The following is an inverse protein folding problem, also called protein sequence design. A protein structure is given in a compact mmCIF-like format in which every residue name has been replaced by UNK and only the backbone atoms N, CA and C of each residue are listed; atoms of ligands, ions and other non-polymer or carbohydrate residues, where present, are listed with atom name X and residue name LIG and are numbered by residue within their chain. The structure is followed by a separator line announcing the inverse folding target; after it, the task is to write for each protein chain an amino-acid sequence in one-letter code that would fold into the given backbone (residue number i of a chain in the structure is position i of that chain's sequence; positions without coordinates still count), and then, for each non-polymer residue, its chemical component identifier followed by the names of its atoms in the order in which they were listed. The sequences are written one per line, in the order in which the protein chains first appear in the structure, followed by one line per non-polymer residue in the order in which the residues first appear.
data_IF_340947161121
#
_entry.id   IF_340947161121
#
_cell.length_a   1.000
_cell.length_b   1.000
_cell.length_c   1.000
_cell.angle_alpha   90.00
_cell.angle_beta   90.00
_cell.angle_gamma   90.00
#
_symmetry.space_group_name_H-M   'P 1'
#
loop_
_entity.id
_entity.type
_entity.pdbx_description
1 polymer ?
#
# COMPACT_ATOMS: atom_id res chain seq x y z
N UNK A 1 -23.90 -8.76 -11.58
CA UNK A 1 -22.34 -7.65 -10.94
C UNK A 1 -21.80 -6.97 -12.15
N UNK A 2 -21.32 -7.58 -12.51
CA UNK A 2 -20.54 -6.70 -13.67
C UNK A 2 -21.09 -5.39 -14.41
N UNK A 3 -22.55 -5.56 -14.70
CA UNK A 3 -23.47 -4.47 -15.70
C UNK A 3 -23.68 -3.17 -15.18
N UNK A 4 -24.02 -4.01 -13.69
CA UNK A 4 -24.60 -2.50 -12.63
C UNK A 4 -23.18 -2.11 -12.24
N UNK A 5 -21.95 -2.84 -12.35
CA UNK A 5 -20.88 -2.02 -12.12
C UNK A 5 -20.52 -1.18 -13.45
N UNK A 6 -20.69 -1.21 -14.20
CA UNK A 6 -20.09 -0.59 -15.62
C UNK A 6 -21.41 0.42 -15.34
N UNK A 7 -22.57 0.23 -15.01
CA UNK A 7 -23.85 1.35 -15.28
C UNK A 7 -23.49 2.26 -14.16
N UNK A 8 -23.20 1.98 -13.07
CA UNK A 8 -22.80 2.92 -11.97
C UNK A 8 -21.45 3.62 -11.81
N UNK A 9 -20.91 3.09 -12.75
CA UNK A 9 -19.58 3.54 -12.87
C UNK A 9 -19.32 5.02 -13.98
N UNK A 10 -20.77 4.47 -14.80
CA UNK A 10 -20.89 5.55 -16.08
C UNK A 10 -21.58 7.07 -15.84
N UNK A 11 -22.30 6.58 -14.46
CA UNK A 11 -23.65 7.26 -13.92
C UNK A 11 -22.57 8.37 -12.80
N UNK A 12 -21.99 7.96 -12.24
CA UNK A 12 -21.22 8.66 -11.34
C UNK A 12 -19.85 9.73 -12.20
N UNK A 13 -19.63 8.89 -13.21
CA UNK A 13 -18.33 9.64 -14.32
C UNK A 13 -19.28 10.70 -14.89
N UNK A 14 -20.22 10.60 -15.59
CA UNK A 14 -21.11 11.30 -16.42
C UNK A 14 -21.42 12.80 -15.21
N UNK A 15 -22.14 12.40 -13.70
CA UNK A 15 -22.29 13.38 -12.95
C UNK A 15 -21.33 14.15 -12.96
N UNK A 16 -19.28 13.56 -12.49
CA UNK A 16 -18.93 14.59 -12.34
C UNK A 16 -18.32 15.70 -13.26
N UNK A 17 -18.43 14.71 -14.66
CA UNK A 17 -18.78 15.70 -16.02
C UNK A 17 -19.89 16.84 -15.81
N UNK A 18 -20.23 16.97 -15.55
CA UNK A 18 -22.18 17.51 -15.43
C UNK A 18 -21.45 18.90 -14.54
N UNK A 19 -20.74 18.58 -13.38
CA UNK A 19 -20.42 19.67 -12.37
C UNK A 19 -19.23 20.13 -12.40
N UNK A 20 -18.70 19.93 -13.69
CA UNK A 20 -16.91 19.87 -13.75
C UNK A 20 -15.87 19.75 -13.02
N UNK A 21 -16.11 18.83 -12.29
CA UNK A 21 -14.68 17.88 -11.32
C UNK A 21 -13.73 17.19 -11.88
N UNK A 22 -14.25 17.02 -13.24
CA UNK A 22 -13.46 16.09 -14.32
C UNK A 22 -13.86 16.45 -15.57
N UNK A 23 -12.72 16.49 -16.75
CA UNK A 23 -12.74 16.48 -18.33
C UNK A 23 -11.92 15.81 -18.75
N UNK A 24 -12.04 15.70 -19.84
CA UNK A 24 -11.57 14.55 -21.07
C UNK A 24 -9.55 14.71 -20.73
N UNK A 25 -9.12 15.36 -20.32
CA UNK A 25 -8.13 15.56 -20.13
C UNK A 25 -7.48 15.35 -18.47
N UNK A 26 -8.14 15.06 -17.74
CA UNK A 26 -7.92 14.78 -16.36
C UNK A 26 -7.77 13.20 -16.56
N UNK A 27 -6.39 13.52 -15.45
CA UNK A 27 -5.34 11.93 -15.62
C UNK A 27 -6.47 10.83 -15.10
N UNK A 28 -6.56 9.62 -15.24
CA UNK A 28 -7.62 8.69 -14.76
C UNK A 28 -7.42 7.93 -13.56
N UNK A 29 -6.21 8.26 -12.57
CA UNK A 29 -6.19 8.15 -11.31
C UNK A 29 -6.94 9.12 -10.54
N UNK A 30 -7.17 10.40 -11.37
CA UNK A 30 -8.13 11.61 -10.48
C UNK A 30 -9.00 11.21 -10.57
N UNK A 31 -9.40 10.67 -11.79
CA UNK A 31 -11.08 10.27 -12.17
C UNK A 31 -11.46 9.62 -10.84
N UNK A 32 -11.20 8.33 -11.19
CA UNK A 32 -11.18 7.55 -9.86
C UNK A 32 -11.52 7.88 -8.14
N UNK A 33 -10.42 8.81 -7.91
CA UNK A 33 -10.66 9.95 -6.51
C UNK A 33 -11.81 10.52 -6.50
N UNK A 34 -12.12 11.11 -7.73
CA UNK A 34 -13.20 12.13 -7.56
C UNK A 34 -14.76 11.21 -7.50
N UNK A 35 -14.32 9.75 -8.55
CA UNK A 35 -15.56 9.06 -8.67
C UNK A 35 -15.70 8.55 -7.03
N UNK A 36 -15.19 8.60 -6.35
CA UNK A 36 -14.73 7.64 -5.15
C UNK A 36 -15.36 8.50 -4.02
N UNK A 37 -14.90 10.15 -3.59
CA UNK A 37 -15.06 11.49 -3.00
C UNK A 37 -16.52 11.60 -3.10
N UNK A 38 -17.22 11.18 -4.50
CA UNK A 38 -18.67 11.91 -4.38
C UNK A 38 -19.31 10.25 -3.92
N UNK A 39 -19.13 9.31 -4.05
CA UNK A 39 -20.12 8.06 -4.14
C UNK A 39 -19.89 8.22 -2.18
N UNK A 40 -18.79 8.56 -1.50
CA UNK A 40 -18.30 8.60 0.07
C UNK A 40 -18.94 9.64 0.45
N UNK A 41 -19.90 11.01 -0.36
CA UNK A 41 -20.10 12.19 0.07
C UNK A 41 -18.93 12.62 0.90
N UNK A 42 -17.90 12.85 0.19
CA UNK A 42 -16.37 13.48 0.51
C UNK A 42 -16.09 14.15 -0.37
N UNK A 43 -16.78 14.58 -1.64
CA UNK A 43 -16.11 14.85 -2.62
C UNK A 43 -16.37 17.12 -2.23
N UNK A 44 -15.24 17.57 -2.28
CA UNK A 44 -14.66 19.07 -2.20
C UNK A 44 -15.61 20.14 -2.72
N UNK A 45 -15.77 21.20 -2.01
CA UNK A 45 -16.51 22.19 -2.66
C UNK A 45 -15.98 22.41 -4.14
N UNK A 46 -15.00 22.07 -4.42
CA UNK A 46 -14.40 22.88 -5.72
C UNK A 46 -12.27 22.26 -5.62
N UNK A 47 -12.42 22.28 -6.80
CA UNK A 47 -10.45 21.90 -7.07
C UNK A 47 -9.19 22.38 -6.77
N UNK A 48 -9.92 23.38 -6.33
CA UNK A 48 -8.42 24.41 -5.15
C UNK A 48 -8.42 23.76 -3.62
N UNK A 49 -9.37 22.77 -3.06
CA UNK A 49 -9.19 22.50 -2.06
C UNK A 49 -7.71 21.36 -2.10
N UNK A 50 -7.15 21.38 -1.49
CA UNK A 50 -5.63 21.00 -1.18
C UNK A 50 -6.22 19.12 -0.46
N UNK A 51 -5.89 18.09 -1.19
CA UNK A 51 -5.71 16.65 -1.06
C UNK A 51 -6.07 16.17 0.62
N UNK A 52 -6.69 15.74 1.60
CA UNK A 52 -6.27 14.74 2.49
C UNK A 52 -5.50 14.03 2.05
N UNK A 53 -4.70 13.26 3.37
CA UNK A 53 -3.96 12.43 3.13
C UNK A 53 -4.18 11.05 3.29
N UNK A 54 -5.84 10.93 3.46
CA UNK A 54 -6.77 9.88 2.95
C UNK A 54 -6.37 10.01 1.05
N UNK A 55 -6.92 10.63 0.72
CA UNK A 55 -6.68 10.94 -0.77
C UNK A 55 -5.45 10.70 -1.65
N UNK A 56 -4.85 10.91 -0.96
CA UNK A 56 -2.78 10.38 -1.89
C UNK A 56 -2.94 9.16 -1.18
N UNK A 57 -3.14 8.22 -0.21
CA UNK A 57 -3.16 7.19 -0.05
C UNK A 57 -4.25 6.39 -0.98
N UNK A 58 -4.79 6.90 -1.58
CA UNK A 58 -6.33 6.34 -2.48
C UNK A 58 -5.40 6.52 -4.03
N UNK A 59 -4.93 8.06 -3.93
CA UNK A 59 -4.16 7.88 -5.55
C UNK A 59 -2.44 7.20 -5.74
N UNK A 60 -1.98 6.94 -4.49
CA UNK A 60 -0.84 6.06 -4.23
C UNK A 60 -1.33 4.69 -5.03
N UNK A 61 -2.31 4.06 -4.45
CA UNK A 61 -2.56 2.52 -4.77
C UNK A 61 -3.51 2.47 -5.93
N UNK A 62 -4.16 4.07 -6.53
CA UNK A 62 -4.71 3.69 -8.03
C UNK A 62 -3.66 3.55 -9.07
N UNK A 63 -3.14 4.73 -8.77
CA UNK A 63 -1.55 4.78 -9.72
C UNK A 63 -0.95 3.24 -10.05
N UNK A 64 -0.85 2.49 -8.42
CA UNK A 64 0.12 1.30 -9.06
C UNK A 64 -1.36 -0.34 -9.19
N UNK A 65 -2.53 0.48 -9.58
CA UNK A 65 -3.15 -0.55 -9.79
C UNK A 65 -3.93 -0.60 -11.26
N UNK A 66 -3.41 0.29 -11.38
CA UNK A 66 -3.64 0.82 -13.16
C UNK A 66 -2.66 0.46 -13.93
N UNK A 67 -1.78 0.28 -13.37
CA UNK A 67 -0.58 -0.51 -14.42
C UNK A 67 -0.90 -1.81 -14.55
N UNK A 68 -1.53 -2.59 -13.25
CA UNK A 68 -1.74 -3.79 -13.52
C UNK A 68 -3.45 -4.33 -14.24
N UNK A 69 -4.08 -3.57 -14.04
CA UNK A 69 -5.62 -3.33 -14.33
C UNK A 69 -5.65 -2.88 -16.03
N UNK A 70 -5.81 -3.37 -17.05
CA UNK A 70 -6.24 -2.46 -18.51
C UNK A 70 -7.39 -1.78 -18.57
N UNK A 71 -8.61 -2.19 -17.66
CA UNK A 71 -9.56 -2.24 -17.95
C UNK A 71 -10.28 -0.89 -16.71
N UNK A 72 -10.97 0.16 -17.36
CA UNK A 72 -10.84 1.03 -16.13
C UNK A 72 -12.16 0.74 -15.27
N UNK A 73 -13.13 0.28 -15.59
CA UNK A 73 -14.00 -0.09 -14.72
C UNK A 73 -13.77 -1.02 -13.28
N UNK A 74 -12.80 -1.99 -14.15
CA UNK A 74 -12.50 -3.09 -13.23
C UNK A 74 -11.26 -2.69 -12.10
N UNK A 75 -10.31 -1.85 -12.51
CA UNK A 75 -9.27 -0.65 -11.94
C UNK A 75 -10.30 0.06 -11.47
N UNK A 76 -11.28 0.75 -11.27
CA UNK A 76 -12.33 1.66 -10.74
C UNK A 76 -12.79 0.79 -8.81
N UNK A 77 -12.92 -0.16 -9.25
CA UNK A 77 -14.34 -1.12 -8.40
C UNK A 77 -12.87 -2.04 -7.73
N UNK A 78 -11.46 -2.39 -8.15
CA UNK A 78 -10.62 -2.89 -7.25
C UNK A 78 -9.57 -1.99 -6.32
N UNK A 79 -9.88 -0.55 -7.03
CA UNK A 79 -8.97 0.69 -5.79
C UNK A 79 -9.90 0.67 -5.28
N UNK A 80 -11.09 0.88 -5.53
CA UNK A 80 -12.44 0.96 -4.47
C UNK A 80 -12.47 -0.08 -3.14
N UNK A 81 -12.37 -1.08 -3.76
CA UNK A 81 -12.92 -2.34 -2.76
C UNK A 81 -11.41 -2.54 -1.59
N UNK A 82 -9.86 -2.46 -2.73
CA UNK A 82 -9.11 -2.42 -1.74
C UNK A 82 -9.04 -1.53 -0.77
N UNK A 83 -8.98 0.02 -0.86
CA UNK A 83 -9.00 1.02 -0.28
C UNK A 83 -9.77 0.57 1.04
N UNK A 84 -11.31 0.07 0.57
CA UNK A 84 -12.29 -0.19 1.48
C UNK A 84 -12.05 -1.14 2.58
N UNK A 85 -11.34 -1.96 1.78
CA UNK A 85 -11.11 -3.41 3.15
C UNK A 85 -9.99 -2.49 3.78
N UNK A 86 -9.06 -1.75 3.70
CA UNK A 86 -7.86 -1.14 4.65
C UNK A 86 -8.92 -0.63 5.41
N UNK A 87 -9.91 0.69 5.22
CA UNK A 87 -10.39 1.24 6.47
C UNK A 87 -12.08 0.59 6.77
N UNK A 88 -11.83 -0.60 6.22
CA UNK A 88 -13.15 -1.20 7.45
C UNK A 88 -12.27 -2.62 7.68
N UNK A 89 -11.85 -3.80 6.75
CA UNK A 89 -11.62 -5.06 7.69
C UNK A 89 -10.42 -4.72 8.11
N UNK A 90 -9.97 -3.73 8.00
CA UNK A 90 -8.17 -3.83 8.31
C UNK A 90 -7.93 -2.78 9.63
N UNK A 91 -9.35 -1.66 9.96
CA UNK A 91 -8.95 -0.47 10.55
C UNK A 91 -8.16 -0.85 11.59
N UNK A 92 -8.53 -1.91 12.48
CA UNK A 92 -7.99 -1.98 13.93
C UNK A 92 -6.64 -2.74 13.74
N UNK A 93 -6.85 -3.56 12.74
CA UNK A 93 -5.13 -4.19 12.15
C UNK A 93 -4.26 -3.68 11.97
N UNK A 94 -4.40 -2.06 11.19
CA UNK A 94 -2.92 -1.44 10.50
C UNK A 94 -2.35 -0.66 11.49
N UNK A 95 -3.62 -0.07 12.50
CA UNK A 95 -2.41 0.70 13.24
C UNK A 95 -1.00 -0.46 14.54
N UNK A 96 -1.67 -1.69 14.35
CA UNK A 96 -0.49 -2.56 15.21
C UNK A 96 0.32 -2.88 14.26
N UNK A 97 0.64 -3.03 13.09
CA UNK A 97 1.68 -3.46 12.18
C UNK A 97 2.88 -2.86 12.62
N UNK A 98 3.36 -1.61 13.04
CA UNK A 98 4.60 -1.25 13.67
C UNK A 98 4.80 -2.01 14.48
N UNK A 99 4.22 -2.21 15.56
CA UNK A 99 4.57 -2.98 16.81
C UNK A 99 5.01 -4.17 16.23
N UNK A 100 3.83 -5.10 15.58
CA UNK A 100 4.00 -6.68 15.11
C UNK A 100 5.29 -6.57 14.37
N UNK A 101 5.59 -5.54 13.02
CA UNK A 101 7.16 -5.36 12.77
C UNK A 101 8.32 -5.21 13.72
N UNK A 102 8.14 -4.73 14.46
CA UNK A 102 9.23 -4.57 15.91
C UNK A 102 9.37 -5.89 16.85
N UNK A 103 8.42 -6.73 16.64
CA UNK A 103 8.22 -7.87 17.22
C UNK A 103 8.92 -8.96 16.42
N UNK A 104 8.71 -8.89 14.77
CA UNK A 104 9.24 -10.25 13.98
C UNK A 104 11.12 -9.13 13.85
N UNK A 105 11.12 -8.34 13.76
CA UNK A 105 11.96 -8.21 13.40
C UNK A 105 13.45 -8.14 14.75
N UNK A 106 12.59 -8.01 16.20
CA UNK A 106 13.58 -8.55 17.27
C UNK A 106 13.70 -9.88 16.86
N UNK A 107 12.69 -11.00 16.49
CA UNK A 107 13.28 -12.72 16.46
C UNK A 107 14.38 -13.03 15.74
N UNK A 108 14.01 -12.05 14.22
CA UNK A 108 15.12 -12.54 13.25
C UNK A 108 15.96 -11.89 13.29
N UNK A 109 16.28 -10.84 13.59
CA UNK A 109 17.27 -10.09 14.17
C UNK A 109 17.62 -9.14 14.81
N UNK A 110 17.82 -9.46 16.40
CA UNK A 110 17.65 -8.39 17.00
C UNK A 110 19.04 -7.35 17.12
N UNK A 111 19.83 -7.61 16.66
CA UNK A 111 20.77 -6.13 16.38
C UNK A 111 21.03 -5.38 15.69
N UNK A 112 19.81 -5.97 14.48
CA UNK A 112 19.76 -4.14 13.53
C UNK A 112 18.23 -3.98 14.02
N UNK A 113 17.82 -4.39 15.14
CA UNK A 113 16.76 -3.70 16.14
C UNK A 113 17.48 -2.15 16.96
N UNK A 114 18.29 -3.69 17.67
CA UNK A 114 19.33 -2.81 18.86
C UNK A 114 19.67 -1.29 17.77
N UNK A 115 20.59 -1.50 16.38
CA UNK A 115 20.69 -0.47 15.77
C UNK A 115 19.58 0.70 15.33
N UNK A 116 18.79 0.54 14.78
CA UNK A 116 17.58 1.19 14.53
C UNK A 116 17.05 2.27 15.71
N UNK A 117 17.35 1.62 16.82
CA UNK A 117 16.63 1.72 18.55
C UNK A 117 17.92 2.81 18.71
N UNK A 118 19.05 2.07 18.45
CA UNK A 118 20.30 3.49 18.73
C UNK A 118 20.02 4.41 18.40
N UNK A 119 19.92 4.87 17.14
CA UNK A 119 19.92 5.75 15.82
C UNK A 119 18.27 6.43 15.88
N UNK A 120 17.46 6.06 17.12
CA UNK A 120 16.20 6.63 17.17
C UNK A 120 15.73 6.40 15.73
N UNK A 121 15.92 5.63 14.91
CA UNK A 121 14.94 5.27 13.92
C UNK A 121 13.37 4.98 13.65
N UNK A 122 13.41 3.98 14.94
CA UNK A 122 11.94 2.74 15.12
C UNK A 122 11.05 4.06 14.51
N UNK A 123 10.88 5.28 15.42
CA UNK A 123 10.11 5.92 15.26
C UNK A 123 9.50 6.53 13.95
N UNK A 124 10.73 6.65 13.08
CA UNK A 124 10.76 7.47 11.65
C UNK A 124 10.65 6.30 10.68
N UNK A 125 10.37 5.37 10.38
CA UNK A 125 10.42 4.53 9.63
C UNK A 125 9.33 4.74 8.59
N UNK A 126 9.15 4.24 7.55
CA UNK A 126 8.22 4.57 6.87
C UNK A 126 7.05 4.03 7.03
N UNK A 127 6.10 4.13 8.36
CA UNK A 127 5.00 3.11 8.44
C UNK A 127 4.21 3.76 6.95
N UNK A 128 3.75 4.92 6.85
CA UNK A 128 2.67 5.75 6.14
C UNK A 128 2.77 4.64 5.20
N UNK A 129 3.98 4.38 4.16
CA UNK A 129 4.45 3.71 2.93
C UNK A 129 4.34 2.33 2.68
N UNK A 130 4.37 1.46 3.72
CA UNK A 130 4.27 0.17 4.08
C UNK A 130 2.86 -0.02 4.57
N UNK A 131 2.12 0.42 4.91
CA UNK A 131 1.07 -0.20 5.95
C UNK A 131 -0.09 1.01 5.59
N UNK A 132 -0.03 2.35 5.27
CA UNK A 132 -1.42 2.57 4.74
C UNK A 132 -1.35 2.51 3.35
N UNK A 133 0.07 3.11 2.42
CA UNK A 133 -0.16 2.89 1.23
C UNK A 133 0.12 1.56 0.53
N UNK A 134 0.55 0.62 1.44
CA UNK A 134 0.46 -1.22 1.24
C UNK A 134 1.70 -0.92 -0.10
N UNK A 135 2.80 -0.21 0.32
CA UNK A 135 4.09 -0.15 -0.63
C UNK A 135 3.51 0.31 -2.14
N UNK A 136 2.61 0.71 -2.24
CA UNK A 136 2.45 1.60 -3.59
C UNK A 136 3.61 2.60 -4.00
N UNK A 137 4.25 2.73 -4.96
CA UNK A 137 5.31 3.81 -4.89
C UNK A 137 6.97 3.29 -4.62
N UNK A 138 6.42 2.14 -3.60
CA UNK A 138 7.79 1.46 -3.04
C UNK A 138 8.24 0.35 -3.78
N UNK A 139 7.83 -0.74 -4.45
CA UNK A 139 7.52 -1.57 -5.00
C UNK A 139 7.32 -1.35 -6.77
N UNK A 140 7.95 -2.11 -7.64
CA UNK A 140 7.12 -2.35 -8.80
C UNK A 140 5.90 -3.19 -8.95
N UNK A 141 5.24 -2.61 -9.64
CA UNK A 141 3.83 -3.16 -9.94
C UNK A 141 3.93 -4.74 -10.20
N UNK A 142 4.60 -4.84 -10.76
CA UNK A 142 4.77 -6.63 -11.01
C UNK A 142 5.27 -7.07 -9.96
N UNK A 143 6.01 -6.70 -8.94
CA UNK A 143 6.19 -7.22 -7.40
C UNK A 143 4.70 -7.38 -6.56
N UNK A 144 4.49 -5.72 -6.76
CA UNK A 144 3.66 -5.31 -5.99
C UNK A 144 2.08 -6.44 -6.08
N UNK A 145 1.91 -7.05 -7.29
CA UNK A 145 0.66 -7.53 -7.30
C UNK A 145 0.49 -8.57 -6.63
N UNK A 146 1.96 -9.44 -6.31
CA UNK A 146 2.23 -11.12 -4.99
C UNK A 146 1.98 -10.53 -4.11
N UNK A 147 1.78 -9.17 -3.31
CA UNK A 147 1.68 -8.89 -2.16
C UNK A 147 0.79 -8.31 -1.91
N UNK A 148 -0.27 -7.99 -2.88
CA UNK A 148 -1.26 -7.45 -3.16
C UNK A 148 -2.53 -8.45 -3.26
N UNK A 149 -2.51 -9.76 -3.60
CA UNK A 149 -2.92 -11.06 -3.85
C UNK A 149 -3.54 -11.42 -2.26
N UNK A 150 -2.43 -11.13 -1.47
CA UNK A 150 -2.74 -11.41 0.17
C UNK A 150 -3.03 -10.74 0.72
N UNK A 151 -3.15 -9.65 0.42
CA UNK A 151 -3.97 -8.39 1.38
C UNK A 151 -5.22 -9.12 0.69
N UNK A 152 -5.27 -8.62 -0.43
CA UNK A 152 -7.08 -8.96 -0.96
C UNK A 152 -7.30 -10.62 -0.24
N UNK A 153 -6.83 -11.42 -0.44
CA UNK A 153 -7.46 -13.01 0.38
C UNK A 153 -7.30 -12.83 2.12
N UNK A 154 -7.30 -11.63 2.35
CA UNK A 154 -7.64 -11.67 3.84
C UNK A 154 -6.31 -11.42 4.81
N UNK A 155 -4.71 -11.18 4.26
CA UNK A 155 -4.26 -10.74 5.14
C UNK A 155 -3.48 -9.46 4.61
N UNK A 156 -3.78 -8.55 5.77
CA UNK A 156 -3.12 -7.44 5.97
C UNK A 156 -1.76 -7.46 7.18
N UNK A 157 -1.26 -8.81 7.26
CA UNK A 157 -0.17 -9.14 8.34
C UNK A 157 1.27 -9.75 6.88
N UNK A 158 0.60 -9.89 5.87
CA UNK A 158 1.92 -9.70 4.57
C UNK A 158 2.45 -8.13 4.88
N UNK A 159 2.29 -7.51 4.72
CA UNK A 159 2.68 -6.11 5.15
C UNK A 159 3.92 -6.22 5.83
N UNK A 160 3.55 -6.39 6.72
CA UNK A 160 4.73 -6.73 7.78
C UNK A 160 6.09 -7.52 7.67
N UNK A 161 5.54 -8.79 6.64
CA UNK A 161 6.72 -9.31 6.59
C UNK A 161 7.29 -9.21 5.09
N UNK A 162 6.59 -8.21 4.63
CA UNK A 162 7.60 -7.02 3.33
C UNK A 162 8.67 -5.98 4.05
N UNK A 163 8.05 -5.69 5.19
CA UNK A 163 8.77 -4.30 5.63
C UNK A 163 10.17 -5.40 6.17
N UNK A 164 9.75 -6.25 6.80
CA UNK A 164 10.66 -7.23 7.31
C UNK A 164 12.04 -7.50 6.66
N UNK A 165 11.86 -8.33 5.52
CA UNK A 165 12.29 -8.37 4.71
C UNK A 165 13.37 -7.75 3.47
N UNK A 166 12.69 -6.56 3.49
CA UNK A 166 13.31 -5.09 3.01
C UNK A 166 14.59 -4.68 4.18
N UNK A 167 13.97 -4.63 5.27
CA UNK A 167 15.41 -4.34 6.35
C UNK A 167 16.08 -5.54 6.40
N UNK A 168 15.93 -6.69 6.69
CA UNK A 168 17.15 -8.19 6.35
C UNK A 168 17.81 -7.18 5.11
N UNK A 169 17.04 -7.75 4.14
CA UNK A 169 18.10 -7.57 2.56
C UNK A 169 18.87 -6.30 2.86
N UNK A 170 18.60 -4.90 3.08
CA UNK A 170 18.92 -4.26 3.43
C UNK A 170 19.91 -3.94 4.59
N UNK A 171 20.10 -5.05 5.46
CA UNK A 171 21.16 -4.86 6.67
C UNK A 171 22.22 -4.19 6.76
N UNK A 172 23.05 -4.70 5.98
CA UNK A 172 24.13 -3.87 5.61
C UNK A 172 24.46 -2.57 5.42
N UNK A 173 23.92 -2.22 4.86
CA UNK A 173 23.68 -0.66 4.00
C UNK A 173 22.96 0.14 5.85
N UNK A 174 21.82 -0.49 5.74
CA UNK A 174 21.24 0.21 7.25
C UNK A 174 22.01 0.44 8.38
N UNK A 175 22.84 -0.96 8.84
CA UNK A 175 24.01 -0.90 9.53
C UNK A 175 25.19 -0.10 9.76
N UNK A 176 25.24 0.82 8.33
CA UNK A 176 26.07 1.61 7.92
C UNK A 176 25.69 2.99 8.07
N UNK A 177 24.43 3.34 8.37
CA UNK A 177 23.66 4.69 8.48
C UNK A 177 23.19 5.07 10.21
N UNK A 178 24.25 6.12 10.24
CA UNK A 178 23.94 6.41 11.70
C UNK A 178 22.95 7.51 12.37
N UNK A 179 22.40 7.97 11.27
CA UNK A 179 21.03 8.99 11.73
C UNK A 179 19.85 8.40 11.18
N UNK A 180 18.92 8.72 11.75
CA UNK A 180 17.76 8.46 11.52
C UNK A 180 16.60 8.93 10.03
N UNK A 181 16.92 9.82 9.94
CA UNK A 181 16.73 10.64 8.74
C UNK A 181 17.25 10.10 7.13
N UNK A 182 18.91 9.24 7.43
CA UNK A 182 19.13 8.87 6.17
C UNK A 182 18.68 7.71 6.45
N UNK A 183 18.37 6.93 7.57
CA UNK A 183 17.83 5.51 7.41
C UNK A 183 16.45 5.71 6.34
N UNK A 184 15.44 6.23 7.24
CA UNK A 184 13.79 7.27 6.45
C UNK A 184 14.00 7.19 4.96
N UNK A 185 15.17 8.06 4.12
CA UNK A 185 15.74 8.29 3.22
C UNK A 185 15.69 7.05 1.95
N UNK A 186 16.76 6.38 2.57
CA UNK A 186 16.83 5.38 2.42
C UNK A 186 15.80 4.23 2.11
N UNK A 187 15.36 4.15 2.99
CA UNK A 187 13.74 3.20 2.92
C UNK A 187 13.05 3.69 2.20
N UNK A 188 12.41 4.92 1.94
CA UNK A 188 12.30 5.33 1.07
C UNK A 188 12.19 5.11 -0.51
N UNK A 189 13.43 5.43 -0.95
CA UNK A 189 13.95 5.06 -1.79
C UNK A 189 14.76 3.69 -2.01
N UNK A 190 14.34 2.57 -1.56
CA UNK A 190 14.89 1.17 -1.46
C UNK A 190 15.62 0.99 -3.31
N UNK A 191 16.53 0.35 -3.94
CA UNK A 191 17.21 0.02 -4.88
C UNK A 191 15.86 -1.03 -5.52
N UNK A 192 15.50 -1.22 -6.64
CA UNK A 192 14.62 -1.93 -6.97
C UNK A 192 14.62 -3.33 -8.21
N UNK A 193 16.24 -3.23 -7.95
CA UNK A 193 16.76 -4.80 -8.72
C UNK A 193 16.46 -6.16 -8.01
N UNK A 194 16.46 -5.80 -6.67
CA UNK A 194 15.86 -7.29 -5.97
C UNK A 194 14.59 -7.71 -5.78
N UNK A 195 13.58 -6.43 -5.76
CA UNK A 195 12.49 -6.72 -5.14
C UNK A 195 11.28 -8.17 -5.45
N UNK A 196 11.73 -8.30 -6.60
CA UNK A 196 10.93 -9.79 -6.73
C UNK A 196 11.41 -10.78 -5.71
N UNK A 197 12.85 -10.82 -5.30
CA UNK A 197 13.52 -11.96 -4.94
C UNK A 197 12.84 -11.47 -3.03
N UNK A 198 12.68 -10.04 -2.68
CA UNK A 198 12.63 -9.63 -1.64
C UNK A 198 11.02 -9.98 -1.06
N UNK A 199 10.10 -9.47 -2.18
CA UNK A 199 8.34 -10.27 -2.03
C UNK A 199 8.02 -11.70 -2.06
N UNK A 200 9.49 -12.98 -2.62
CA UNK A 200 9.30 -13.77 -2.69
C UNK A 200 9.57 -14.21 -0.92
N UNK A 201 10.68 -13.70 -0.59
CA UNK A 201 11.35 -14.10 0.96
C UNK A 201 10.17 -13.83 1.64
N UNK A 202 9.70 -12.48 1.69
CA UNK A 202 8.85 -12.37 2.69
C UNK A 202 7.28 -12.87 2.62
N UNK A 203 6.98 -13.81 1.77
CA UNK A 203 5.82 -14.66 1.67
C UNK A 203 6.32 -15.92 2.67
N UNK A 204 7.53 -16.57 2.45
CA UNK A 204 7.93 -17.54 3.13
C UNK A 204 8.45 -17.18 4.31
N UNK A 205 8.76 -16.03 4.65
CA UNK A 205 8.57 -15.68 6.00
C UNK A 205 7.48 -15.41 6.73
N UNK A 206 6.18 -14.57 5.77
CA UNK A 206 4.76 -14.79 6.58
C UNK A 206 4.23 -15.84 6.97
N UNK A 207 4.76 -17.30 5.62
CA UNK A 207 4.12 -18.46 5.85
C UNK A 207 4.91 -19.48 6.95
N UNK A 208 5.84 -19.18 7.14
CA UNK A 208 6.72 -19.32 8.78
C UNK A 208 5.68 -19.28 9.88
N UNK A 209 5.82 -17.75 10.07
CA UNK A 209 5.28 -17.35 10.96
C UNK A 209 3.78 -17.14 11.43
N UNK A 210 3.09 -17.67 10.49
CA UNK A 210 1.70 -17.41 10.44
C UNK A 210 0.84 -18.87 10.13
N UNK A 211 1.55 -19.71 9.45
CA UNK A 211 1.47 -20.98 9.49
C UNK A 211 0.35 -21.30 8.80
N UNK A 212 0.50 -20.64 7.35
CA UNK A 212 -0.74 -20.87 6.67
C UNK A 212 -1.38 -22.53 6.74
N UNK A 213 -2.44 -22.83 5.90
CA UNK A 213 -2.63 -24.57 5.76
C UNK A 213 -2.03 -24.60 4.07
N UNK A 214 -1.38 -25.33 4.24
CA UNK A 214 -0.78 -25.99 3.39
C UNK A 214 -2.47 -26.19 2.24
N UNK A 215 -2.50 -25.48 1.29
CA UNK A 215 -3.65 -25.84 0.24
C UNK A 215 -3.29 -27.85 0.16
N UNK A 216 -4.25 -28.55 0.52
CA UNK A 216 -4.27 -29.84 0.30
C UNK A 216 -4.86 -30.12 -0.81
N UNK A 217 -4.07 -29.93 -2.61
CA UNK A 217 -4.80 -30.26 -3.26
C UNK A 217 -5.80 -31.90 -3.85
#
# INVERSE_FOLDING_TARGET
VMKYRTEQYRDVYHALQVIRFIKDSTPQVEVFLRMHQLESGRLPRNLAFPLEPEDEVFLAIAKAMEEVVEDNVDCYWLVSSFVNQLNNKYKDSLPQLPKVLEQYLNVEDNRLLAHLKACSAVSKLPYNLWFKKCFAGCLPESSLQRVWDKVISGSCKILVFVALEILLTFKMKIMALTNAEKITQFLENIPQDNTDAIVSKAIDLWHKHCGTPVHLV
#
